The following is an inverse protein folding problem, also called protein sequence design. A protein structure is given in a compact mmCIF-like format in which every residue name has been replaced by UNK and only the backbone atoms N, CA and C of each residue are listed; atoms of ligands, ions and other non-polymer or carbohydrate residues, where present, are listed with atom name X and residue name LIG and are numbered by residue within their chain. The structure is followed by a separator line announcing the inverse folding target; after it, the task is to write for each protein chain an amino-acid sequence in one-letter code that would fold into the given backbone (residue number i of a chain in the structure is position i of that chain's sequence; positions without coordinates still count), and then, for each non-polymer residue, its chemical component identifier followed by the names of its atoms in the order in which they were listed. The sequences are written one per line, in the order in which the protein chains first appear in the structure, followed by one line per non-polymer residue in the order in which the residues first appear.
data_IF_356163495341
#
_entry.id   IF_356163495341
#
_cell.length_a   1.000
_cell.length_b   1.000
_cell.length_c   1.000
_cell.angle_alpha   90.00
_cell.angle_beta   90.00
_cell.angle_gamma   90.00
#
_symmetry.space_group_name_H-M   'P 1'
#
loop_
_entity.id
_entity.type
_entity.pdbx_description
1 polymer ?
#
# COMPACT_ATOMS: atom_id res chain seq x y z
N UNK A 1 -0.51 17.86 17.40
CA UNK A 1 -2.22 17.06 16.72
C UNK A 1 -2.30 16.08 16.77
N UNK A 2 -3.45 15.67 16.49
CA UNK A 2 -4.08 14.10 16.63
C UNK A 2 -4.84 13.95 15.18
N UNK A 3 -4.57 14.06 14.50
CA UNK A 3 -5.93 14.31 13.27
C UNK A 3 -5.62 12.90 12.41
N UNK A 4 -6.45 12.37 12.09
CA UNK A 4 -6.72 11.04 11.37
C UNK A 4 -7.57 11.04 10.37
N UNK A 5 -6.75 10.13 9.07
CA UNK A 5 -7.76 10.27 7.65
C UNK A 5 -8.41 9.12 8.12
N UNK A 6 -10.22 9.32 7.87
CA UNK A 6 -10.84 8.13 8.05
C UNK A 6 -11.33 7.38 6.59
N UNK A 7 -10.65 7.84 5.78
CA UNK A 7 -11.10 8.21 4.60
C UNK A 7 -9.96 8.25 3.53
N UNK A 8 -9.87 8.56 1.58
CA UNK A 8 -8.50 8.48 1.28
C UNK A 8 -7.67 9.59 1.80
N UNK A 9 -6.42 8.51 2.16
CA UNK A 9 -5.64 8.61 2.58
C UNK A 9 -4.24 8.64 1.40
N UNK A 10 -4.32 8.15 0.49
CA UNK A 10 -3.40 7.92 -0.35
C UNK A 10 -3.11 8.62 -1.35
N UNK A 11 -2.20 9.15 -2.10
CA UNK A 11 -2.39 9.49 -3.47
C UNK A 11 -1.18 8.33 -4.00
N UNK A 12 -2.03 7.76 -5.24
CA UNK A 12 -0.95 6.53 -5.30
C UNK A 12 -0.93 7.14 -7.06
N UNK A 13 0.66 6.87 -7.15
CA UNK A 13 1.46 7.60 -8.50
C UNK A 13 1.38 9.19 -8.67
N UNK A 14 2.82 9.72 -9.29
CA UNK A 14 2.94 11.01 -9.67
C UNK A 14 2.63 11.32 -11.14
N UNK A 15 2.76 10.41 -11.60
CA UNK A 15 2.78 10.36 -13.52
C UNK A 15 1.41 10.53 -13.53
N UNK A 16 1.06 11.32 -14.19
CA UNK A 16 -0.64 11.82 -15.00
C UNK A 16 -1.71 11.57 -14.02
N UNK A 17 -1.04 12.16 -12.94
CA UNK A 17 -2.17 11.96 -11.29
C UNK A 17 -2.51 13.72 -10.98
N UNK A 18 -4.07 13.79 -11.56
CA UNK A 18 -4.42 15.32 -11.48
C UNK A 18 -4.31 16.25 -9.74
N UNK A 19 -4.63 14.27 -8.70
CA UNK A 19 -4.47 15.22 -7.46
C UNK A 19 -2.72 15.14 -6.79
N UNK A 20 -2.00 14.57 -7.30
CA UNK A 20 -0.89 14.84 -6.96
C UNK A 20 0.24 16.16 -7.60
N UNK A 21 -0.68 16.31 -8.83
CA UNK A 21 -0.22 17.48 -9.78
C UNK A 21 -0.58 18.78 -8.67
N UNK A 22 -1.93 18.44 -8.34
CA UNK A 22 -2.88 19.83 -7.35
C UNK A 22 -1.73 20.07 -6.14
N UNK A 23 -1.69 18.98 -5.22
CA UNK A 23 -1.69 19.14 -3.90
C UNK A 23 0.16 19.35 -3.67
N UNK A 24 0.67 18.52 -4.91
CA UNK A 24 2.43 18.61 -4.23
C UNK A 24 3.40 20.33 -4.32
N UNK A 25 3.05 20.57 -4.30
CA UNK A 25 3.47 22.61 -4.11
C UNK A 25 2.88 22.74 -2.59
N UNK A 26 2.44 22.05 -2.09
CA UNK A 26 1.08 22.47 -0.39
C UNK A 26 1.88 21.54 0.83
N UNK A 27 2.81 20.68 0.28
CA UNK A 27 3.59 20.22 1.75
C UNK A 27 2.59 19.10 2.32
N UNK A 28 1.31 18.86 1.73
CA UNK A 28 0.56 17.64 2.42
C UNK A 28 0.92 16.50 1.41
N UNK A 29 1.95 16.05 1.28
CA UNK A 29 1.86 14.35 0.83
C UNK A 29 3.77 14.13 1.66
N UNK A 30 3.34 12.80 2.17
CA UNK A 30 4.98 12.39 2.67
C UNK A 30 5.41 11.01 1.38
N UNK A 31 6.70 10.57 1.49
CA UNK A 31 7.10 9.62 0.30
C UNK A 31 6.26 8.24 1.26
N UNK A 32 6.33 7.57 0.66
CA UNK A 32 5.78 5.72 1.08
C UNK A 32 6.96 4.79 1.46
N UNK A 33 8.32 5.39 0.75
CA UNK A 33 9.57 5.00 0.57
C UNK A 33 9.63 4.31 2.00
N UNK A 34 9.83 4.43 3.12
CA UNK A 34 9.46 3.89 4.64
C UNK A 34 8.50 2.43 4.55
N UNK A 35 7.48 2.72 4.03
CA UNK A 35 6.11 0.94 3.70
C UNK A 35 6.96 0.20 3.21
N UNK A 36 7.94 0.77 2.44
CA UNK A 36 8.43 -0.62 1.44
C UNK A 36 9.53 -1.21 1.79
N UNK A 37 10.42 -0.94 3.05
CA UNK A 37 11.11 -1.36 3.62
C UNK A 37 10.59 -2.46 4.56
N UNK A 38 10.48 -3.96 3.78
CA UNK A 38 10.11 -5.18 4.62
C UNK A 38 10.83 -5.48 5.67
N UNK A 39 12.08 -4.90 6.50
CA UNK A 39 13.25 -4.66 7.43
C UNK A 39 12.01 -4.35 8.28
N UNK A 40 11.59 -2.69 8.35
CA UNK A 40 10.90 -2.17 9.11
C UNK A 40 9.92 -2.32 9.73
N UNK A 41 8.88 -3.38 9.56
CA UNK A 41 7.94 -3.93 9.95
C UNK A 41 7.74 -4.41 11.11
N UNK A 42 6.90 -4.37 12.17
CA UNK A 42 6.69 -5.25 12.83
C UNK A 42 5.24 -6.09 13.21
N UNK A 43 4.93 -7.28 12.58
CA UNK A 43 4.15 -7.92 12.69
C UNK A 43 3.60 -8.91 14.18
N UNK A 44 2.30 -9.22 14.13
CA UNK A 44 1.96 -9.68 15.51
C UNK A 44 0.59 -10.47 15.09
N UNK A 45 1.17 -11.52 15.43
CA UNK A 45 -0.35 -12.72 15.00
C UNK A 45 -1.68 -12.60 15.65
N UNK A 46 -2.66 -13.30 15.75
CA UNK A 46 -3.82 -13.19 16.30
C UNK A 46 -4.16 -12.94 17.19
N UNK A 47 -2.95 -13.25 18.35
CA UNK A 47 -2.62 -13.67 19.87
C UNK A 47 -2.10 -12.46 20.59
N UNK A 48 -1.12 -11.60 19.62
CA UNK A 48 -0.55 -10.77 19.78
C UNK A 48 0.91 -10.85 19.67
N UNK A 49 1.33 -12.21 19.62
CA UNK A 49 2.51 -12.49 19.71
C UNK A 49 3.62 -11.89 18.43
N UNK A 50 4.54 -11.04 18.37
CA UNK A 50 5.71 -10.64 17.56
C UNK A 50 5.90 -11.72 16.58
N UNK A 51 5.55 -11.48 15.46
CA UNK A 51 6.22 -12.88 14.59
C UNK A 51 7.66 -12.33 14.33
N UNK A 52 8.66 -13.19 14.27
CA UNK A 52 9.97 -13.34 14.04
C UNK A 52 10.33 -12.46 12.65
N UNK A 53 11.13 -11.43 12.51
CA UNK A 53 11.50 -10.46 11.41
C UNK A 53 11.68 -11.18 10.86
N UNK A 54 12.33 -12.45 10.29
CA UNK A 54 13.30 -13.61 9.58
C UNK A 54 11.84 -14.10 8.70
N UNK A 55 10.79 -14.18 9.33
CA UNK A 55 9.59 -14.91 8.45
C UNK A 55 8.77 -13.96 8.27
N UNK A 56 8.03 -12.58 8.87
CA UNK A 56 7.51 -11.52 9.06
C UNK A 56 7.82 -10.81 7.28
N UNK A 57 8.98 -10.27 7.32
CA UNK A 57 9.81 -9.96 6.01
C UNK A 57 9.33 -11.22 4.73
N UNK A 58 9.82 -11.89 4.85
CA UNK A 58 9.53 -12.78 4.00
C UNK A 58 7.93 -13.08 3.31
N UNK A 59 7.04 -12.91 4.35
CA UNK A 59 5.79 -13.04 3.95
C UNK A 59 5.14 -11.49 3.58
N UNK A 60 6.22 -10.51 4.46
CA UNK A 60 5.96 -9.27 3.40
C UNK A 60 6.22 -9.25 2.28
N UNK A 61 7.33 -9.42 1.47
CA UNK A 61 7.91 -9.91 0.42
C UNK A 61 7.45 -10.56 -0.79
N UNK A 62 6.57 -11.73 -0.23
CA UNK A 62 5.99 -12.67 -1.22
C UNK A 62 4.55 -11.95 -1.25
N UNK A 63 3.97 -11.30 -0.42
CA UNK A 63 2.67 -10.55 -1.09
C UNK A 63 2.57 -9.01 -1.69
N UNK A 64 3.94 -8.32 -1.49
CA UNK A 64 4.27 -7.40 -2.75
C UNK A 64 4.40 -8.17 -4.22
N UNK A 65 5.07 -9.65 -4.03
CA UNK A 65 5.52 -10.37 -5.35
C UNK A 65 4.20 -10.43 -6.00
N UNK A 66 3.48 -11.16 -5.35
CA UNK A 66 1.74 -11.36 -5.41
C UNK A 66 0.44 -10.48 -6.30
N UNK A 67 0.95 -9.40 -5.42
CA UNK A 67 0.24 -8.33 -5.75
C UNK A 67 1.14 -7.62 -7.06
N UNK A 68 1.95 -7.38 -7.19
CA UNK A 68 2.88 -6.69 -8.18
C UNK A 68 2.55 -7.26 -9.92
N UNK A 69 1.97 -9.15 -9.66
CA UNK A 69 1.82 -9.67 -10.49
C UNK A 69 0.79 -9.34 -11.31
N UNK A 70 -0.44 -8.68 -10.06
CA UNK A 70 -1.54 -8.55 -11.51
C UNK A 70 -1.63 -6.81 -11.41
N UNK A 71 -0.51 -6.35 -11.21
CA UNK A 71 -0.51 -4.34 -11.88
C UNK A 71 -0.72 -4.59 -13.52
N UNK A 72 -0.20 -5.64 -14.03
CA UNK A 72 -0.59 -5.21 -15.42
C UNK A 72 -2.25 -5.80 -16.05
N UNK A 73 -2.95 -6.84 -15.34
CA UNK A 73 -4.38 -6.62 -15.31
C UNK A 73 -5.13 -5.94 -14.92
N UNK A 74 -4.52 -5.34 -13.41
CA UNK A 74 -5.39 -3.86 -13.11
C UNK A 74 -5.93 -3.00 -13.97
N UNK A 75 -4.80 -2.73 -14.69
CA UNK A 75 -4.57 -1.59 -15.70
C UNK A 75 -5.78 -1.47 -16.66
N UNK A 76 -6.45 -2.51 -17.17
CA UNK A 76 -7.61 -2.60 -17.86
C UNK A 76 -8.69 -2.66 -17.22
N UNK A 77 -8.92 -3.07 -15.97
CA UNK A 77 -9.90 -3.51 -15.14
C UNK A 77 -10.60 -1.92 -14.79
N UNK A 78 -12.01 -2.09 -15.26
CA UNK A 78 -13.08 -0.82 -15.03
C UNK A 78 -13.70 -0.63 -14.44
N UNK A 79 -13.72 -1.82 -13.15
CA UNK A 79 -15.13 -2.04 -11.98
C UNK A 79 -13.62 -1.64 -10.65
N UNK A 80 -14.86 -1.46 -9.46
CA UNK A 80 -13.76 -1.16 -8.19
C UNK A 80 -12.96 -1.93 -8.07
N UNK A 81 -11.81 -1.46 -7.39
CA UNK A 81 -10.56 -2.68 -6.69
C UNK A 81 -11.94 -4.05 -5.98
N UNK A 82 -12.22 -3.96 -5.60
CA UNK A 82 -12.86 -4.88 -4.44
C UNK A 82 -13.27 -6.07 -5.33
N UNK A 83 -14.12 -5.76 -6.37
CA UNK A 83 -14.64 -6.43 -7.47
C UNK A 83 -13.96 -6.87 -8.04
N UNK A 84 -12.33 -7.12 -8.13
CA UNK A 84 -11.12 -7.34 -9.13
C UNK A 84 -11.07 -8.84 -8.08
N UNK A 85 -10.80 -8.70 -6.73
CA UNK A 85 -10.46 -10.14 -6.26
C UNK A 85 -11.92 -10.89 -5.58
N UNK A 86 -12.70 -10.17 -5.73
CA UNK A 86 -14.26 -10.73 -5.59
C UNK A 86 -14.29 -12.16 -7.01
N UNK A 87 -13.58 -12.20 -7.77
CA UNK A 87 -13.79 -13.15 -9.05
C UNK A 87 -12.96 -14.09 -9.14
N UNK A 88 -11.50 -14.13 -8.18
CA UNK A 88 -10.43 -15.11 -8.12
C UNK A 88 -11.11 -16.07 -7.03
#
# INVERSE_FOLDING_TARGET
DNVVDVGAQWVHGETDNAVYNLVKSFKLLESSHKINDSAKHVFADSTGEIVPQSESSKIWDLYYAISDLDEEDLKDYRISYGNYFEKR
#
